data_IF_717611599434
#
_entry.id   IF_717611599434
#
_cell.length_a   1.000
_cell.length_b   1.000
_cell.length_c   1.000
_cell.angle_alpha   90.00
_cell.angle_beta   90.00
_cell.angle_gamma   90.00
#
_symmetry.space_group_name_H-M   'P 1'
#
loop_
_entity.id
_entity.type
_entity.pdbx_description
1 polymer ?
#
# COMPACT_ATOMS: atom_id res chain seq x y z
N UNK A 1 25.46 3.88 -11.99
CA UNK A 1 24.01 4.04 -11.26
C UNK A 1 22.85 3.30 -12.34
N UNK A 2 22.43 1.70 -11.69
CA UNK A 2 21.35 1.72 -12.13
C UNK A 2 20.39 1.99 -12.43
N UNK A 3 19.48 2.96 -13.45
CA UNK A 3 18.65 3.15 -13.46
C UNK A 3 17.14 2.16 -13.84
N UNK A 4 16.47 2.08 -12.40
CA UNK A 4 15.27 1.15 -12.49
C UNK A 4 13.93 2.16 -13.24
N UNK A 5 13.92 1.62 -14.50
CA UNK A 5 12.90 1.94 -15.58
C UNK A 5 11.65 1.72 -14.68
N UNK A 6 10.76 2.17 -13.92
CA UNK A 6 9.73 2.39 -14.05
C UNK A 6 8.61 1.73 -14.75
N UNK A 7 8.58 0.51 -14.41
CA UNK A 7 7.31 -0.29 -15.41
C UNK A 7 6.15 -0.09 -14.96
N UNK A 8 5.11 0.84 -15.18
CA UNK A 8 3.88 1.91 -15.16
C UNK A 8 2.85 0.53 -15.21
N UNK A 9 2.18 -0.21 -14.12
CA UNK A 9 1.64 -1.42 -14.28
C UNK A 9 0.00 -0.76 -15.52
N UNK A 10 0.02 -1.59 -15.67
CA UNK A 10 -1.20 -1.38 -17.08
C UNK A 10 -2.69 -1.90 -16.01
N UNK A 11 -3.76 -0.89 -15.81
CA UNK A 11 -5.20 -0.88 -14.87
C UNK A 11 -5.14 0.01 -14.34
N UNK A 12 -6.68 -0.08 -13.71
CA UNK A 12 -6.97 1.05 -12.83
C UNK A 12 -6.23 2.00 -12.15
N UNK A 13 -6.35 3.47 -11.94
CA UNK A 13 -5.32 4.43 -11.43
C UNK A 13 -5.86 4.83 -10.63
N UNK A 14 -5.49 4.69 -9.65
CA UNK A 14 -6.23 5.55 -8.09
C UNK A 14 -5.27 6.97 -8.16
N UNK A 15 -6.25 8.00 -8.10
CA UNK A 15 -5.36 9.76 -7.81
C UNK A 15 -5.15 9.63 -6.43
N UNK A 16 -3.72 9.00 -5.99
CA UNK A 16 -3.50 9.28 -4.80
C UNK A 16 -1.72 9.45 -4.59
N UNK A 17 -1.53 10.35 -3.59
CA UNK A 17 -0.35 10.89 -3.34
C UNK A 17 0.18 10.59 -2.05
N UNK A 18 1.57 10.01 -2.24
CA UNK A 18 2.24 9.82 -0.76
C UNK A 18 3.39 10.81 -0.93
N UNK A 19 3.62 11.67 0.65
CA UNK A 19 4.42 12.11 0.48
C UNK A 19 6.11 11.27 1.33
N UNK A 20 7.18 11.04 0.06
CA UNK A 20 7.92 10.08 0.31
C UNK A 20 9.02 10.26 1.54
N UNK A 21 8.75 11.77 2.02
CA UNK A 21 9.08 12.04 3.60
C UNK A 21 8.60 12.15 4.95
N UNK A 22 7.29 11.99 4.45
CA UNK A 22 6.20 11.98 5.65
C UNK A 22 5.31 10.98 6.15
N UNK A 23 5.74 10.23 4.70
CA UNK A 23 4.44 9.24 4.43
C UNK A 23 2.86 9.52 4.52
N UNK A 24 2.64 11.08 4.27
CA UNK A 24 1.18 11.57 4.48
C UNK A 24 0.55 11.59 3.44
N UNK A 25 -0.60 10.85 3.24
CA UNK A 25 -1.45 10.70 1.84
C UNK A 25 -2.32 11.70 1.49
N UNK A 26 -2.33 12.07 0.21
CA UNK A 26 -3.49 12.94 0.15
C UNK A 26 -4.31 12.79 -1.24
N UNK A 27 -5.28 13.56 -1.69
CA UNK A 27 -6.06 12.98 -2.93
C UNK A 27 -7.23 12.35 -2.62
N UNK A 28 -8.24 12.49 -3.82
CA UNK A 28 -9.44 12.12 -3.81
C UNK A 28 -9.42 10.39 -2.38
N UNK A 29 -8.62 9.71 -3.07
CA UNK A 29 -8.73 8.30 -2.33
C UNK A 29 -7.96 8.29 -0.89
N UNK A 30 -7.65 9.40 -0.21
CA UNK A 30 -6.37 9.21 1.04
C UNK A 30 -6.88 8.30 2.23
N UNK A 31 -8.50 8.57 2.17
CA UNK A 31 -9.31 7.92 3.47
C UNK A 31 -9.15 6.22 2.81
N UNK A 32 -9.60 5.81 2.13
CA UNK A 32 -10.32 4.59 1.73
C UNK A 32 -8.38 3.77 1.32
N UNK A 33 -7.46 4.71 1.06
CA UNK A 33 -6.47 3.96 1.23
C UNK A 33 -5.55 3.83 2.71
N UNK A 34 -5.62 4.89 3.37
CA UNK A 34 -5.27 4.86 4.92
C UNK A 34 -6.21 3.71 5.72
N UNK A 35 -7.27 3.57 5.24
CA UNK A 35 -8.39 2.90 5.96
C UNK A 35 -7.75 1.45 5.54
N UNK A 36 -7.59 0.89 4.13
CA UNK A 36 -7.19 -0.48 3.98
C UNK A 36 -6.11 -1.15 4.87
N UNK A 37 -4.98 0.19 4.63
CA UNK A 37 -3.40 -0.02 4.96
C UNK A 37 -3.36 -0.65 6.25
N UNK A 38 -4.34 0.41 7.14
CA UNK A 38 -4.55 -0.12 8.77
C UNK A 38 -5.63 -1.30 8.77
N UNK A 39 -6.28 -1.55 7.92
CA UNK A 39 -7.02 -2.98 8.14
C UNK A 39 -5.72 -4.18 7.18
N UNK A 40 -5.06 -3.88 6.64
CA UNK A 40 -3.58 -4.54 6.35
C UNK A 40 -2.40 -5.06 6.82
N UNK A 41 -1.94 -4.01 7.93
CA UNK A 41 -1.45 -3.72 8.65
C UNK A 41 -1.64 -5.18 9.80
N UNK A 42 -3.03 -4.96 10.42
CA UNK A 42 -3.61 -5.52 11.59
C UNK A 42 -4.24 -6.96 11.18
N UNK A 43 -4.28 -7.11 10.04
CA UNK A 43 -4.70 -8.65 9.56
C UNK A 43 -2.90 -9.53 9.26
N UNK A 44 -2.19 -8.96 8.79
CA UNK A 44 -1.14 -9.14 8.59
C UNK A 44 0.64 -9.65 9.35
N UNK A 45 0.32 -7.76 10.27
CA UNK A 45 1.13 -8.20 11.27
C UNK A 45 0.71 -8.21 12.92
N UNK A 46 1.40 -8.91 13.36
CA UNK A 46 1.36 -9.65 15.01
C UNK A 46 1.30 -7.99 15.92
N UNK A 47 0.42 -7.85 16.76
CA UNK A 47 0.33 -6.60 17.49
C UNK A 47 1.98 -7.01 18.31
N UNK A 48 2.49 -8.17 18.63
CA UNK A 48 3.60 -8.06 19.62
C UNK A 48 5.11 -8.02 18.68
N UNK A 49 4.42 -7.90 17.40
CA UNK A 49 6.05 -7.15 16.46
C UNK A 49 6.16 -5.60 17.00
N UNK A 50 7.25 -5.46 17.61
CA UNK A 50 7.31 -3.92 18.63
C UNK A 50 7.72 -2.71 17.43
N UNK A 51 8.45 -3.52 16.14
CA UNK A 51 8.60 -2.57 15.19
C UNK A 51 8.45 -2.77 13.85
N UNK A 52 8.51 -2.66 12.70
CA UNK A 52 8.77 -2.29 11.36
C UNK A 52 9.77 -3.32 10.89
N UNK A 53 10.78 -2.99 11.84
CA UNK A 53 12.26 -3.50 11.31
C UNK A 53 12.41 -4.75 11.42
N UNK A 54 11.30 -5.46 12.47
CA UNK A 54 11.61 -6.90 12.58
C UNK A 54 10.10 -7.67 12.25
N UNK A 55 9.42 -7.18 11.24
CA UNK A 55 8.69 -7.71 10.53
C UNK A 55 9.11 -8.87 9.71
N UNK A 56 9.08 -10.02 9.40
CA UNK A 56 9.86 -10.92 8.07
C UNK A 56 9.37 -10.06 7.14
N UNK A 57 10.73 -10.04 6.10
CA UNK A 57 10.55 -10.16 4.82
C UNK A 57 9.74 -10.69 3.49
N UNK A 58 8.93 -11.72 4.18
CA UNK A 58 8.22 -12.76 3.51
C UNK A 58 6.77 -11.94 3.90
N UNK A 59 6.98 -11.48 5.17
CA UNK A 59 5.42 -10.97 4.99
C UNK A 59 5.06 -9.24 4.62
N UNK A 60 6.07 -8.49 4.34
CA UNK A 60 6.27 -7.21 4.08
C UNK A 60 6.35 -7.20 2.11
N UNK A 61 6.68 -8.76 1.60
CA UNK A 61 7.01 -8.80 0.52
C UNK A 61 5.42 -9.49 0.17
N UNK A 62 3.99 -9.60 1.40
CA UNK A 62 2.95 -10.01 1.04
C UNK A 62 1.81 -8.66 0.77
N UNK A 63 2.09 -7.86 2.01
CA UNK A 63 1.75 -6.51 2.10
C UNK A 63 2.27 -5.58 0.85
N UNK A 64 3.20 -6.04 0.53
CA UNK A 64 3.58 -5.08 -1.29
C UNK A 64 2.70 -5.42 -2.02
N UNK A 65 2.26 -6.76 -2.42
CA UNK A 65 0.97 -7.47 -3.24
C UNK A 65 0.06 -7.22 -2.96
N UNK A 66 0.00 -6.93 -2.12
CA UNK A 66 -1.74 -6.56 -1.53
C UNK A 66 -1.50 -4.69 -1.61
N UNK A 67 -0.81 -4.08 -1.41
CA UNK A 67 -0.90 -2.71 -1.94
C UNK A 67 -0.88 -2.64 -3.42
N UNK A 68 -0.55 -3.41 -4.07
CA UNK A 68 -0.58 -3.42 -5.86
C UNK A 68 -2.15 -3.83 -6.12
N UNK A 69 -2.56 -4.63 -5.76
CA UNK A 69 -3.71 -4.80 -5.73
C UNK A 69 -4.66 -3.84 -5.35
N UNK A 70 -4.56 -2.83 -4.53
CA UNK A 70 -5.81 -1.93 -3.90
C UNK A 70 -6.51 -1.23 -5.18
N UNK A 71 -5.76 -0.70 -6.08
CA UNK A 71 -6.83 -0.24 -7.30
C UNK A 71 -7.96 -1.06 -7.84
N UNK A 72 -7.88 -2.17 -8.10
CA UNK A 72 -8.98 -3.40 -8.02
C UNK A 72 -9.90 -3.57 -6.83
N UNK A 73 -9.91 -3.47 -6.13
CA UNK A 73 -10.09 -3.36 -4.88
C UNK A 73 -11.29 -1.81 -4.65
N UNK A 74 -11.00 -0.60 -4.98
CA UNK A 74 -11.30 0.28 -4.74
C UNK A 74 -12.25 0.65 -6.16
N UNK A 75 -12.08 -0.03 -7.36
CA UNK A 75 -12.92 0.16 -8.58
C UNK A 75 -13.98 -0.76 -8.46
N UNK A 76 -14.08 -1.49 -7.44
CA UNK A 76 -15.37 -3.06 -6.87
C UNK A 76 -16.45 -2.32 -5.97
N UNK A 77 -15.52 -1.18 -4.84
CA UNK A 77 -16.61 -0.63 -3.89
C UNK A 77 -17.29 0.31 -4.93
N UNK A 78 -16.91 1.04 -5.76
CA UNK A 78 -17.74 2.22 -6.45
C UNK A 78 -18.51 1.55 -8.24
N UNK A 79 -18.09 0.63 -8.41
CA UNK A 79 -19.86 0.21 -8.83
C UNK A 79 -21.19 -0.27 -8.07
#
# INVERSE_FOLDING_TARGET
MKSLARKRMKGPKISLYVDPTTGIVSGPNKAQFSSYLGTLARDKISILVPSWKEVPQTTKNMIWQDILVFPLYLHNLTK
#
